data_IF_874355489070
#
_entry.id   IF_874355489070
#
_cell.length_a   1.000
_cell.length_b   1.000
_cell.length_c   1.000
_cell.angle_alpha   90.00
_cell.angle_beta   90.00
_cell.angle_gamma   90.00
#
_symmetry.space_group_name_H-M   'P 1'
#
loop_
_entity.id
_entity.type
_entity.pdbx_description
1 polymer ?
#
# COMPACT_ATOMS: atom_id res chain seq x y z
N UNK A 1 44.75 -43.37 -39.93
CA UNK A 1 44.83 -45.28 -40.74
C UNK A 1 45.17 -46.08 -39.80
N UNK A 2 44.05 -46.77 -38.78
CA UNK A 2 43.54 -48.11 -39.96
C UNK A 2 42.42 -48.15 -38.79
N UNK A 3 40.84 -48.16 -39.30
CA UNK A 3 39.43 -49.38 -39.03
C UNK A 3 39.46 -50.39 -37.75
N UNK A 4 38.43 -50.68 -37.56
CA UNK A 4 36.94 -50.66 -37.41
C UNK A 4 36.59 -52.04 -36.99
N UNK A 5 35.68 -51.92 -35.57
CA UNK A 5 34.63 -52.67 -35.56
C UNK A 5 33.35 -52.04 -35.24
N UNK A 6 32.53 -53.11 -35.39
CA UNK A 6 31.30 -52.49 -35.20
C UNK A 6 30.53 -53.41 -34.86
N UNK A 7 29.34 -53.04 -33.85
CA UNK A 7 27.52 -53.80 -33.93
C UNK A 7 27.52 -53.99 -32.11
N UNK A 8 26.50 -53.80 -31.71
CA UNK A 8 24.99 -53.38 -32.03
C UNK A 8 24.36 -52.82 -30.66
N UNK A 9 23.44 -51.59 -30.95
CA UNK A 9 22.52 -51.83 -30.44
C UNK A 9 21.77 -52.14 -28.92
N UNK A 10 21.16 -51.01 -28.34
CA UNK A 10 19.76 -51.07 -27.70
C UNK A 10 19.29 -49.50 -27.29
N UNK A 11 17.84 -49.52 -27.79
CA UNK A 11 17.52 -48.12 -27.52
C UNK A 11 16.28 -48.30 -26.36
N UNK A 12 16.48 -46.57 -25.68
CA UNK A 12 15.03 -46.51 -25.02
C UNK A 12 14.88 -45.06 -25.31
N UNK A 13 13.53 -44.19 -25.88
CA UNK A 13 13.33 -43.11 -26.17
C UNK A 13 12.18 -42.73 -24.69
N UNK A 14 12.60 -42.10 -24.03
CA UNK A 14 11.92 -41.83 -22.66
C UNK A 14 11.53 -40.27 -23.47
N UNK A 15 10.20 -39.86 -23.51
CA UNK A 15 9.53 -39.29 -24.15
C UNK A 15 9.20 -38.12 -23.08
N UNK A 16 9.48 -36.98 -23.32
CA UNK A 16 8.39 -35.67 -23.17
C UNK A 16 6.95 -35.97 -22.16
N UNK A 17 6.95 -35.87 -21.00
CA UNK A 17 6.25 -35.07 -20.55
C UNK A 17 6.24 -33.83 -19.81
N UNK A 18 6.17 -33.09 -20.34
CA UNK A 18 5.79 -31.30 -20.15
C UNK A 18 4.95 -31.07 -19.55
N UNK A 19 4.53 -31.28 -17.91
CA UNK A 19 3.44 -30.79 -17.27
C UNK A 19 3.85 -28.99 -17.17
N UNK A 20 3.27 -28.54 -18.43
CA UNK A 20 2.86 -27.03 -18.28
C UNK A 20 2.22 -26.78 -17.20
N UNK A 21 2.41 -26.41 -15.70
CA UNK A 21 1.50 -25.75 -14.99
C UNK A 21 1.24 -24.62 -15.19
N UNK A 22 0.15 -24.70 -16.29
CA UNK A 22 -0.78 -23.67 -16.46
C UNK A 22 -1.32 -23.36 -14.86
N UNK A 23 -0.50 -22.49 -13.83
CA UNK A 23 -1.33 -22.11 -12.72
C UNK A 23 -2.20 -20.57 -13.88
N UNK A 24 -3.30 -21.15 -13.32
CA UNK A 24 -4.03 -20.28 -13.79
C UNK A 24 -3.79 -18.85 -12.66
N UNK A 25 -3.10 -17.57 -13.36
CA UNK A 25 -3.58 -16.47 -12.14
C UNK A 25 -4.59 -16.28 -11.25
N UNK A 26 -4.73 -16.89 -10.53
CA UNK A 26 -5.99 -16.86 -9.40
C UNK A 26 -6.49 -15.47 -9.76
N UNK A 27 -7.46 -14.45 -10.16
CA UNK A 27 -8.50 -13.60 -10.32
C UNK A 27 -8.39 -13.40 -8.49
N UNK A 28 -7.02 -12.82 -8.01
CA UNK A 28 -7.51 -12.21 -6.51
C UNK A 28 -8.34 -11.12 -6.78
N UNK A 29 -9.67 -11.13 -5.97
CA UNK A 29 -10.64 -9.79 -6.43
C UNK A 29 -10.15 -8.86 -5.74
N UNK A 30 -9.99 -7.68 -6.80
CA UNK A 30 -9.33 -6.39 -6.81
C UNK A 30 -9.80 -6.03 -5.51
N UNK A 31 -8.86 -5.45 -4.26
CA UNK A 31 -9.29 -5.01 -3.42
C UNK A 31 -10.40 -3.59 -3.76
N UNK A 32 -11.01 -3.34 -3.17
CA UNK A 32 -11.80 -2.23 -3.74
C UNK A 32 -11.74 -1.16 -2.31
N UNK A 33 -11.39 0.15 -2.57
CA UNK A 33 -10.83 1.33 -1.42
C UNK A 33 -12.14 2.06 -1.19
N UNK A 34 -13.22 1.89 -2.74
CA UNK A 34 -13.72 3.76 -2.53
C UNK A 34 -14.97 3.84 -1.47
N UNK A 35 -14.60 4.91 -0.97
CA UNK A 35 -15.75 5.80 -0.08
C UNK A 35 -14.78 6.29 1.07
N UNK A 36 -15.35 6.25 2.24
CA UNK A 36 -14.85 7.04 3.83
C UNK A 36 -14.62 6.16 4.71
N UNK A 37 -13.13 5.98 5.27
CA UNK A 37 -12.92 5.27 6.35
C UNK A 37 -12.02 6.42 7.13
N UNK A 38 -12.35 5.91 8.27
CA UNK A 38 -11.90 6.60 9.79
C UNK A 38 -10.76 6.03 10.22
N UNK A 39 -9.55 6.75 10.28
CA UNK A 39 -8.24 6.43 10.93
C UNK A 39 -8.72 5.88 12.14
N UNK A 40 -7.87 4.39 12.90
CA UNK A 40 -8.02 4.44 14.40
C UNK A 40 -6.58 4.32 14.77
N UNK A 41 -5.33 3.52 13.98
CA UNK A 41 -4.23 3.46 14.40
C UNK A 41 -2.98 3.67 13.44
N UNK A 42 -2.27 4.43 13.88
CA UNK A 42 -0.46 4.68 13.24
C UNK A 42 0.08 3.84 13.67
N UNK A 43 0.62 2.83 12.59
CA UNK A 43 1.93 1.76 13.64
C UNK A 43 3.41 1.91 12.75
N UNK A 44 4.31 2.11 13.86
CA UNK A 44 5.19 2.41 13.42
C UNK A 44 6.18 1.45 12.89
N UNK A 45 7.69 1.21 11.89
CA UNK A 45 8.27 -0.09 11.48
C UNK A 45 9.10 -0.58 12.50
N UNK A 46 8.78 -0.05 13.85
CA UNK A 46 9.46 -0.29 14.90
C UNK A 46 8.45 -1.20 15.94
N UNK A 47 7.11 -1.14 15.50
CA UNK A 47 6.18 -2.04 16.06
C UNK A 47 5.22 -0.47 16.91
N UNK A 48 5.86 0.82 17.78
CA UNK A 48 5.18 1.32 17.94
C UNK A 48 3.94 2.35 17.75
N UNK A 49 3.00 2.14 18.64
CA UNK A 49 1.66 2.19 18.08
C UNK A 49 0.89 3.32 18.85
N UNK A 50 0.50 4.55 17.69
CA UNK A 50 -0.28 5.82 18.35
C UNK A 50 -1.64 5.56 17.62
N UNK A 51 -3.01 6.20 18.75
CA UNK A 51 -4.37 6.37 18.34
C UNK A 51 -4.24 7.40 17.32
N UNK A 52 -5.25 7.16 16.56
CA UNK A 52 -4.90 8.35 14.96
C UNK A 52 -6.79 8.38 15.33
N UNK A 53 -6.91 9.97 15.18
CA UNK A 53 -8.23 10.61 14.51
C UNK A 53 -8.39 11.17 13.50
N UNK A 54 -9.01 10.37 12.52
CA UNK A 54 -9.16 11.08 11.11
C UNK A 54 -9.75 10.38 10.07
N UNK A 55 -10.03 10.72 8.82
CA UNK A 55 -10.46 10.18 7.52
C UNK A 55 -9.89 10.36 6.45
N UNK A 56 -9.67 8.96 5.56
CA UNK A 56 -9.55 9.01 4.26
C UNK A 56 -10.78 8.92 3.57
N UNK A 57 -10.40 9.44 2.27
CA UNK A 57 -11.96 9.38 1.39
C UNK A 57 -10.92 9.01 -0.03
N UNK A 58 -11.39 7.77 -0.81
CA UNK A 58 -11.24 7.50 -1.90
C UNK A 58 -12.40 7.62 -3.01
N UNK A 59 -12.49 8.63 -3.89
CA UNK A 59 -13.39 8.70 -4.82
C UNK A 59 -12.97 8.63 -6.39
N UNK A 60 -13.55 8.05 -6.64
CA UNK A 60 -13.02 7.85 -8.68
C UNK A 60 -11.36 7.54 -8.38
N UNK A 61 -10.72 8.71 -9.10
CA UNK A 61 -9.10 8.62 -9.02
C UNK A 61 -8.67 8.98 -7.91
N UNK A 62 -9.24 9.65 -6.97
CA UNK A 62 -8.74 11.04 -6.18
C UNK A 62 -8.93 10.33 -5.07
N UNK A 63 -7.79 10.95 -3.86
CA UNK A 63 -7.91 10.53 -2.19
C UNK A 63 -7.72 11.51 -1.29
N UNK A 64 -7.94 11.77 -0.63
CA UNK A 64 -7.19 12.76 0.50
C UNK A 64 -7.97 12.14 1.92
N UNK A 65 -6.81 12.53 2.59
CA UNK A 65 -6.61 12.56 4.21
C UNK A 65 -6.72 13.84 5.14
N UNK A 66 -7.54 13.26 5.84
CA UNK A 66 -7.25 14.60 7.50
C UNK A 66 -6.82 13.84 8.62
N UNK A 67 -5.61 13.13 9.07
CA UNK A 67 -5.36 12.57 10.54
C UNK A 67 -4.76 13.59 11.67
N UNK A 68 -5.08 13.49 12.49
CA UNK A 68 -4.33 13.51 14.13
C UNK A 68 -3.90 12.51 14.26
N UNK A 69 -2.54 12.28 15.26
CA UNK A 69 -1.95 11.34 15.60
C UNK A 69 -2.20 11.67 17.11
N UNK A 70 -3.11 11.27 17.98
CA UNK A 70 -3.57 11.35 19.48
C UNK A 70 -2.48 10.76 20.87
N UNK A 71 -2.83 11.85 21.89
CA UNK A 71 -2.30 11.61 23.11
C UNK A 71 -3.24 11.82 24.01
N UNK A 72 -3.45 11.48 25.19
CA UNK A 72 -4.07 11.60 26.38
C UNK A 72 -5.26 12.35 25.71
N UNK A 73 -5.99 12.04 24.59
CA UNK A 73 -6.91 12.89 23.92
C UNK A 73 -7.29 13.74 23.12
N UNK A 74 -5.85 14.23 23.31
CA UNK A 74 -5.70 15.49 22.78
C UNK A 74 -4.56 15.25 21.40
N UNK A 75 -4.87 16.53 20.30
CA UNK A 75 -4.34 16.03 19.37
C UNK A 75 -2.93 16.72 19.14
N UNK A 76 -1.48 15.78 18.80
CA UNK A 76 -0.13 16.34 18.95
C UNK A 76 0.26 16.49 17.55
N UNK A 77 -0.17 15.80 17.32
CA UNK A 77 0.50 16.04 15.65
C UNK A 77 -0.58 15.64 14.12
N UNK A 78 -0.78 16.41 13.23
CA UNK A 78 -1.48 16.01 11.96
C UNK A 78 -1.07 16.09 10.47
N UNK A 79 -1.70 15.42 9.93
CA UNK A 79 -1.68 15.71 8.17
C UNK A 79 -2.73 15.55 7.59
N UNK A 80 -2.73 16.65 6.32
CA UNK A 80 -3.60 17.11 5.76
C UNK A 80 -2.91 16.72 4.07
N UNK A 81 -3.30 15.35 3.35
CA UNK A 81 -2.50 14.82 2.46
C UNK A 81 -3.99 14.64 1.33
N UNK A 82 -3.68 14.43 -0.15
CA UNK A 82 -4.04 13.90 -1.14
C UNK A 82 -4.02 14.54 -1.99
N UNK A 83 -4.02 13.53 -3.33
CA UNK A 83 -4.25 13.87 -4.85
C UNK A 83 -4.73 12.58 -5.99
N UNK A 84 -4.07 12.00 -6.62
CA UNK A 84 -4.75 11.09 -7.49
C UNK A 84 -4.35 9.34 -6.86
N UNK A 85 -4.83 8.43 -7.12
CA UNK A 85 -4.40 7.19 -6.82
C UNK A 85 -4.66 6.16 -7.83
N UNK A 86 -3.78 5.35 -8.33
CA UNK A 86 -4.09 3.75 -8.85
C UNK A 86 -4.48 2.79 -7.85
N UNK A 87 -5.15 1.92 -8.23
CA UNK A 87 -5.22 0.31 -7.64
C UNK A 87 -5.30 -0.87 -8.54
N UNK A 88 -4.13 -1.87 -8.58
CA UNK A 88 -4.18 -2.94 -9.62
C UNK A 88 -3.64 -4.16 -8.36
N UNK A 89 -4.71 -4.85 -7.81
CA UNK A 89 -5.09 -6.21 -6.68
C UNK A 89 -4.77 -5.33 -5.87
N UNK A 90 -3.93 -5.56 -5.07
CA UNK A 90 -3.63 -5.11 -3.61
C UNK A 90 -2.72 -3.92 -3.98
N UNK A 91 -2.28 -3.45 -4.56
CA UNK A 91 -1.12 -2.18 -4.82
C UNK A 91 -2.31 -1.06 -5.46
N UNK A 92 -1.64 -0.50 -4.31
CA UNK A 92 -1.86 0.87 -4.22
C UNK A 92 -0.93 2.33 -4.41
N UNK A 93 -0.95 3.29 -6.08
CA UNK A 93 -0.08 4.12 -5.81
C UNK A 93 -0.56 5.40 -5.13
N UNK A 94 -0.57 6.22 -4.12
CA UNK A 94 -1.04 7.32 -3.78
C UNK A 94 0.02 8.23 -4.72
N UNK A 95 -0.07 9.40 -5.62
CA UNK A 95 0.46 10.64 -5.93
C UNK A 95 0.04 11.52 -5.00
N UNK A 96 1.08 12.13 -4.41
CA UNK A 96 0.85 13.66 -3.64
C UNK A 96 1.27 14.96 -4.05
N UNK A 97 -0.53 15.28 -4.46
CA UNK A 97 -0.43 16.34 -4.86
C UNK A 97 -1.09 17.26 -3.87
N UNK A 98 -1.00 17.46 -2.82
CA UNK A 98 -0.86 18.20 -1.72
C UNK A 98 -0.57 17.52 -0.54
N UNK A 99 -0.26 18.60 0.56
CA UNK A 99 0.64 18.09 1.79
C UNK A 99 0.95 18.74 2.90
N UNK A 100 0.05 19.07 3.75
CA UNK A 100 -0.31 19.73 4.97
C UNK A 100 0.46 18.86 6.21
N UNK A 101 1.43 19.46 6.85
CA UNK A 101 1.76 18.62 8.35
C UNK A 101 2.15 19.72 9.02
N UNK A 102 1.72 19.30 10.42
CA UNK A 102 2.68 20.10 11.79
C UNK A 102 2.35 19.35 13.07
N UNK A 103 2.93 19.33 13.73
CA UNK A 103 3.30 18.86 15.30
C UNK A 103 4.24 18.43 15.92
N UNK A 104 3.95 18.49 17.33
CA UNK A 104 5.12 17.62 18.11
C UNK A 104 5.89 16.45 18.53
N UNK A 105 6.86 16.72 18.86
CA UNK A 105 7.49 14.93 18.55
C UNK A 105 6.67 14.41 19.31
N UNK A 106 6.88 12.87 19.13
CA UNK A 106 5.97 11.95 19.99
C UNK A 106 7.22 10.93 20.01
N UNK A 107 6.77 9.93 20.98
CA UNK A 107 7.46 8.62 20.88
C UNK A 107 7.40 8.12 19.21
N UNK A 108 8.95 7.67 18.33
CA UNK A 108 8.50 7.64 16.84
C UNK A 108 8.85 8.49 15.97
N UNK A 109 8.26 9.40 16.74
CA UNK A 109 7.80 10.99 15.45
C UNK A 109 8.45 11.55 15.49
N UNK A 110 9.77 12.06 14.73
CA UNK A 110 9.80 13.34 15.12
C UNK A 110 9.21 14.78 14.94
N UNK A 111 9.10 15.79 15.44
CA UNK A 111 8.43 16.86 15.38
C UNK A 111 8.20 17.24 13.85
N UNK A 112 7.18 17.84 13.48
CA UNK A 112 6.70 18.43 12.52
C UNK A 112 6.82 20.22 12.30
N UNK A 113 7.75 20.71 11.66
CA UNK A 113 6.93 22.28 11.15
C UNK A 113 5.79 22.29 10.25
N UNK A 114 5.25 23.51 10.64
CA UNK A 114 4.02 23.67 9.85
C UNK A 114 4.48 24.05 8.84
N UNK A 115 3.60 23.30 7.68
CA UNK A 115 4.37 23.28 6.28
C UNK A 115 2.94 22.77 5.75
N UNK A 116 3.01 23.32 4.14
CA UNK A 116 2.02 23.14 3.11
C UNK A 116 2.54 23.44 1.81
N UNK A 117 2.56 21.94 1.21
CA UNK A 117 3.02 22.00 -0.23
C UNK A 117 1.40 21.37 -1.10
N UNK A 118 1.57 22.52 -2.26
CA UNK A 118 0.41 21.93 -3.23
C UNK A 118 1.01 21.82 -4.28
N UNK A 119 0.66 21.11 -5.45
CA UNK A 119 1.29 21.10 -6.50
C UNK A 119 0.30 21.06 -7.87
N UNK A 120 0.51 21.31 -9.00
CA UNK A 120 -0.36 21.11 -10.01
C UNK A 120 0.05 20.24 -10.96
N UNK A 121 -1.30 20.38 -11.81
CA UNK A 121 -1.23 18.90 -12.70
C UNK A 121 -0.19 18.56 -13.76
N UNK A 122 1.20 20.04 -13.57
CA UNK A 122 1.89 19.54 -14.46
C UNK A 122 3.07 19.33 -13.45
N UNK A 123 3.03 19.93 -12.32
CA UNK A 123 4.41 19.86 -11.27
C UNK A 123 4.64 18.29 -11.04
N UNK A 124 5.80 17.83 -10.93
CA UNK A 124 6.07 16.02 -10.43
C UNK A 124 5.61 16.18 -9.18
N UNK A 125 5.13 15.24 -9.07
CA UNK A 125 4.36 14.97 -7.34
C UNK A 125 4.72 13.46 -7.10
N UNK A 126 5.91 13.12 -5.52
CA UNK A 126 5.87 11.96 -5.21
C UNK A 126 4.68 11.06 -4.93
N UNK A 127 5.49 10.05 -5.65
CA UNK A 127 4.60 8.32 -5.67
C UNK A 127 4.70 7.71 -4.36
N UNK A 128 4.20 7.33 -3.66
CA UNK A 128 4.10 6.78 -2.74
C UNK A 128 3.15 5.23 -2.73
N UNK A 129 4.19 4.00 -3.34
CA UNK A 129 3.65 2.36 -3.23
C UNK A 129 3.22 1.99 -2.18
N UNK A 130 1.76 1.75 -1.99
CA UNK A 130 1.57 1.24 -0.68
C UNK A 130 0.83 -0.24 -1.19
N UNK A 131 0.65 -1.10 -0.21
CA UNK A 131 -0.58 -2.50 -0.03
C UNK A 131 -1.37 -2.62 0.74
N UNK A 132 -2.14 -2.41 0.23
CA UNK A 132 -4.14 -2.62 0.90
C UNK A 132 -4.14 -3.94 1.16
N UNK A 133 -4.48 -3.98 2.83
CA UNK A 133 -5.18 -5.16 3.26
C UNK A 133 -6.63 -4.87 3.63
N UNK A 134 -7.36 -5.65 2.78
CA UNK A 134 -8.72 -5.94 3.19
C UNK A 134 -9.94 -6.63 3.82
N UNK A 135 -10.46 -6.46 5.35
CA UNK A 135 -10.85 -7.11 5.94
C UNK A 135 -12.43 -7.09 6.06
N UNK A 136 -13.47 -7.21 5.06
CA UNK A 136 -14.87 -6.39 6.07
C UNK A 136 -14.87 -5.17 5.49
N UNK A 137 -15.26 -4.38 6.96
CA UNK A 137 -15.43 -3.39 7.12
C UNK A 137 -13.74 -2.41 7.82
N UNK A 138 -13.25 -2.85 7.92
CA UNK A 138 -11.69 -2.55 8.24
C UNK A 138 -10.93 -2.67 6.37
N UNK A 139 -9.74 -1.69 6.71
CA UNK A 139 -8.96 -1.06 5.56
C UNK A 139 -7.21 -0.92 6.14
N UNK A 140 -6.39 -1.40 5.88
CA UNK A 140 -5.10 -1.42 6.58
C UNK A 140 -4.15 -0.50 5.52
N UNK A 141 -3.26 0.51 5.16
CA UNK A 141 -2.40 0.56 4.21
C UNK A 141 -1.39 0.06 4.82
N UNK A 142 -0.26 -0.22 4.44
CA UNK A 142 1.20 -0.90 4.58
C UNK A 142 1.94 0.42 3.51
N UNK A 143 2.79 1.29 4.29
CA UNK A 143 3.52 2.27 3.29
C UNK A 143 4.90 1.68 3.10
N UNK A 144 6.07 2.22 1.98
CA UNK A 144 7.33 1.39 1.77
C UNK A 144 8.00 1.83 3.39
N UNK A 145 7.51 2.66 3.98
CA UNK A 145 8.57 2.81 5.49
C UNK A 145 8.83 2.00 6.27
N UNK A 146 8.18 0.76 5.98
CA UNK A 146 7.18 -0.15 7.05
C UNK A 146 6.59 -0.14 8.30
N UNK A 147 5.74 1.48 8.14
CA UNK A 147 4.69 2.21 8.86
C UNK A 147 3.55 1.27 8.21
N UNK A 148 2.18 1.65 8.84
CA UNK A 148 0.75 1.14 8.65
C UNK A 148 -0.06 2.04 9.16
N UNK A 149 -0.80 2.54 8.20
CA UNK A 149 -2.57 2.98 9.19
C UNK A 149 -3.68 2.25 8.99
N UNK A 150 -4.23 1.80 10.08
CA UNK A 150 -5.67 1.13 10.32
C UNK A 150 -6.63 2.13 10.10
N UNK A 151 -7.71 1.36 9.21
CA UNK A 151 -9.24 2.11 9.70
C UNK A 151 -10.34 1.04 9.25
N UNK A 152 -11.26 2.16 10.11
CA UNK A 152 -12.55 1.42 9.95
C UNK A 152 -13.61 2.26 8.40
N UNK A 153 -14.68 0.97 7.76
CA UNK A 153 -15.60 1.97 7.23
C UNK A 153 -16.10 2.88 7.79
N UNK A 154 -16.41 4.19 7.23
CA UNK A 154 -17.36 5.11 7.67
C UNK A 154 -19.00 5.00 7.44
N UNK A 155 -19.73 4.18 8.92
CA UNK A 155 -20.83 4.31 8.62
C UNK A 155 -21.23 5.63 8.80
N UNK A 156 -22.05 5.90 7.64
CA UNK A 156 -23.07 7.55 7.75
C UNK A 156 -22.74 8.36 8.98
N UNK A 157 -22.83 9.51 9.70
CA UNK A 157 -23.56 10.46 10.26
C UNK A 157 -23.38 11.42 9.25
#
# INVERSE_FOLDING_TARGET
MTRLRARLALAAAIGLLGVAATGAAQDVPAVDVQGAWNAESYILSDGTAHRVAGRIFFTGNDWTVLFFVMEGGEAKRGSGEGGSFTLTGDQLLLTHRYHLSAGEAMPGLAASELRMVARGPDDDAPEEPCQVVRGGERLRLNFPSGNAMTFTRSTRR
#
